data_IF_707988205371
#
_entry.id   IF_707988205371
#
_cell.length_a   1.000
_cell.length_b   1.000
_cell.length_c   1.000
_cell.angle_alpha   90.00
_cell.angle_beta   90.00
_cell.angle_gamma   90.00
#
_symmetry.space_group_name_H-M   'P 1'
#
loop_
_entity.id
_entity.type
_entity.pdbx_description
1 polymer ?
#
# COMPACT_ATOMS: atom_id res chain seq x y z
N UNK A 1 1.00 25.12 11.18
CA UNK A 1 1.49 24.38 11.50
C UNK A 1 1.53 22.59 10.25
N UNK A 2 2.96 23.04 9.10
CA UNK A 2 2.84 22.10 8.12
C UNK A 2 3.33 20.68 8.99
N UNK A 3 2.84 19.92 9.26
CA UNK A 3 3.84 18.42 9.62
C UNK A 3 4.59 17.94 8.66
N UNK A 4 6.04 17.68 8.77
CA UNK A 4 6.72 16.98 7.82
C UNK A 4 6.57 15.27 7.80
N UNK A 5 5.98 14.93 6.80
CA UNK A 5 5.64 13.66 6.60
C UNK A 5 6.96 12.68 6.53
N UNK A 6 7.09 12.05 7.30
CA UNK A 6 8.17 10.51 6.86
C UNK A 6 7.79 9.68 5.83
N UNK A 7 8.49 9.67 5.11
CA UNK A 7 8.54 8.90 3.57
C UNK A 7 8.49 7.33 4.08
N UNK A 8 7.75 6.32 3.72
CA UNK A 8 7.68 5.38 3.57
C UNK A 8 8.73 4.83 2.14
N UNK A 9 9.94 3.46 2.41
CA UNK A 9 10.29 3.20 1.47
C UNK A 9 9.32 2.71 0.63
N UNK A 10 8.99 2.66 -0.55
CA UNK A 10 8.52 2.05 -0.96
C UNK A 10 8.96 0.51 -2.08
N UNK A 11 8.59 -0.18 -1.89
CA UNK A 11 9.07 -1.28 -2.47
C UNK A 11 9.64 -1.45 -3.70
N UNK A 12 10.71 -1.98 -4.30
CA UNK A 12 11.31 -2.00 -6.16
C UNK A 12 9.78 -2.22 -6.53
N UNK A 13 8.95 -3.19 -6.74
CA UNK A 13 7.60 -3.83 -7.17
C UNK A 13 7.06 -2.43 -7.84
N UNK A 14 6.62 -1.67 -6.23
CA UNK A 14 5.42 -0.63 -5.78
C UNK A 14 5.91 0.76 -7.20
N UNK A 15 7.75 0.67 -6.87
CA UNK A 15 8.05 1.67 -7.79
C UNK A 15 7.58 1.58 -9.25
N UNK A 16 7.82 0.30 -9.23
CA UNK A 16 7.59 -0.01 -10.96
C UNK A 16 6.36 0.07 -11.47
N UNK A 17 5.19 0.02 -10.47
CA UNK A 17 3.99 -0.17 -11.12
C UNK A 17 3.18 1.52 -10.92
N UNK A 18 3.52 2.12 -9.91
CA UNK A 18 3.35 3.26 -9.55
C UNK A 18 2.86 4.54 -11.30
N UNK A 19 1.70 4.48 -11.24
CA UNK A 19 1.86 5.44 -12.74
C UNK A 19 1.31 6.82 -11.99
N UNK A 20 2.33 8.07 -12.25
CA UNK A 20 1.58 9.37 -11.87
C UNK A 20 0.38 9.64 -12.70
N UNK A 21 -0.77 10.12 -11.68
CA UNK A 21 -2.40 10.19 -12.17
C UNK A 21 -2.19 11.31 -13.21
N UNK A 22 -1.58 12.11 -12.95
CA UNK A 22 -1.30 13.98 -13.61
C UNK A 22 -0.70 13.24 -14.82
N UNK A 23 0.28 12.23 -15.29
CA UNK A 23 1.09 12.10 -16.81
C UNK A 23 0.40 11.17 -17.04
N UNK A 24 -0.96 10.79 -17.13
CA UNK A 24 -1.13 9.83 -17.44
C UNK A 24 -1.99 9.92 -18.75
N UNK A 25 -2.24 11.32 -19.29
CA UNK A 25 -2.04 11.58 -20.56
C UNK A 25 -0.82 12.52 -21.23
N UNK A 26 -0.12 12.32 -20.77
CA UNK A 26 1.15 12.69 -22.07
C UNK A 26 1.54 11.75 -22.94
N UNK A 27 0.59 11.52 -24.00
CA UNK A 27 1.09 10.03 -25.33
C UNK A 27 1.62 11.01 -26.25
N UNK A 28 2.27 11.70 -26.13
CA UNK A 28 3.39 12.87 -27.23
C UNK A 28 4.73 12.24 -26.56
N UNK A 29 5.89 11.73 -26.26
CA UNK A 29 6.98 11.31 -26.35
C UNK A 29 7.74 12.46 -27.49
N UNK A 30 7.81 14.04 -26.63
CA UNK A 30 9.03 14.93 -27.32
C UNK A 30 10.26 14.05 -27.32
N UNK A 31 11.03 13.45 -28.13
CA UNK A 31 12.55 13.47 -28.44
C UNK A 31 13.74 14.69 -27.70
N UNK A 32 13.15 14.73 -26.50
CA UNK A 32 14.58 15.04 -25.95
C UNK A 32 15.45 14.80 -25.51
N UNK A 33 16.56 15.34 -25.46
CA UNK A 33 18.08 14.37 -24.67
C UNK A 33 17.85 13.96 -23.50
N UNK A 34 18.65 12.30 -23.74
CA UNK A 34 18.42 11.72 -22.57
C UNK A 34 19.99 11.48 -21.76
N UNK A 35 20.85 12.06 -22.08
CA UNK A 35 22.14 12.18 -21.46
C UNK A 35 22.29 12.30 -20.15
N UNK A 36 21.29 12.31 -19.23
CA UNK A 36 21.35 12.01 -17.84
C UNK A 36 20.36 11.34 -17.24
N UNK A 37 19.41 10.17 -17.86
CA UNK A 37 18.84 9.09 -17.22
C UNK A 37 20.10 8.04 -16.88
N UNK A 38 20.05 7.63 -15.69
CA UNK A 38 20.69 7.19 -15.01
C UNK A 38 20.76 5.34 -15.55
N UNK A 39 21.86 4.93 -16.12
CA UNK A 39 22.01 3.60 -16.89
C UNK A 39 21.40 2.48 -15.86
N UNK A 40 20.51 2.16 -15.84
CA UNK A 40 20.81 0.94 -14.97
C UNK A 40 21.55 -0.45 -15.19
N UNK A 41 22.56 -1.01 -14.33
CA UNK A 41 23.81 -1.69 -14.85
C UNK A 41 22.84 -3.41 -14.90
N UNK A 42 22.91 -3.55 -16.30
CA UNK A 42 22.19 -4.78 -17.03
C UNK A 42 23.21 -6.47 -16.08
N UNK A 43 22.39 -6.99 -15.76
CA UNK A 43 22.41 -8.46 -14.85
C UNK A 43 23.23 -9.11 -16.82
N UNK A 44 23.76 -9.96 -16.50
CA UNK A 44 24.37 -10.32 -17.57
C UNK A 44 23.49 -11.78 -17.85
N UNK A 45 23.16 -11.93 -19.20
CA UNK A 45 22.20 -13.22 -19.35
C UNK A 45 23.67 -14.51 -19.62
N UNK A 46 22.30 -15.51 -18.98
CA UNK A 46 23.00 -16.62 -19.04
C UNK A 46 23.29 -16.83 -20.58
N UNK A 47 24.79 -17.69 -20.71
CA UNK A 47 25.87 -18.02 -21.80
C UNK A 47 24.83 -19.59 -21.88
N UNK A 48 24.64 -19.71 -22.97
CA UNK A 48 24.77 -20.84 -23.61
C UNK A 48 26.02 -21.45 -23.54
N UNK A 49 26.04 -22.57 -23.06
CA UNK A 49 27.23 -24.21 -22.91
C UNK A 49 26.45 -25.52 -23.35
N UNK A 50 26.35 -25.49 -24.60
CA UNK A 50 27.16 -26.40 -25.73
C UNK A 50 28.25 -26.97 -25.39
N UNK A 51 28.21 -27.79 -24.99
CA UNK A 51 29.35 -28.60 -24.89
C UNK A 51 29.92 -29.98 -25.11
N UNK A 52 30.01 -30.41 -26.32
CA UNK A 52 30.21 -31.79 -26.89
C UNK A 52 31.38 -32.80 -26.45
N UNK A 53 31.31 -33.96 -26.57
CA UNK A 53 32.42 -34.82 -26.73
C UNK A 53 33.33 -35.50 -25.26
N UNK A 54 32.69 -37.16 -25.18
CA UNK A 54 34.16 -37.85 -24.32
C UNK A 54 33.79 -38.97 -23.65
N UNK A 55 33.37 -40.14 -24.47
CA UNK A 55 34.24 -41.38 -24.84
C UNK A 55 35.75 -41.11 -24.08
N UNK A 56 35.27 -42.47 -22.71
CA UNK A 56 36.49 -42.95 -22.41
C UNK A 56 35.64 -44.68 -21.63
N UNK A 57 36.56 -45.72 -22.93
CA UNK A 57 36.64 -47.05 -22.47
C UNK A 57 37.49 -47.10 -21.75
N UNK A 58 37.25 -48.12 -20.30
CA UNK A 58 37.98 -48.45 -19.40
C UNK A 58 37.55 -50.18 -19.56
N UNK A 59 38.88 -51.02 -19.79
CA UNK A 59 38.85 -52.64 -20.03
C UNK A 59 39.43 -52.90 -18.36
N UNK A 60 39.07 -54.23 -18.26
CA UNK A 60 39.85 -55.08 -17.92
C UNK A 60 40.13 -55.12 -16.57
N UNK A 61 40.00 -56.20 -15.46
CA UNK A 61 41.01 -56.43 -14.53
C UNK A 61 40.94 -57.84 -14.14
N UNK A 62 40.93 -58.68 -14.75
CA UNK A 62 40.84 -60.43 -13.69
C UNK A 62 42.21 -60.50 -12.49
N UNK A 63 41.34 -61.47 -11.63
CA UNK A 63 42.37 -62.27 -10.70
C UNK A 63 41.14 -62.36 -9.48
N UNK A 64 41.29 -63.31 -8.88
CA UNK A 64 41.90 -64.53 -8.76
C UNK A 64 41.25 -65.50 -8.15
N UNK A 65 41.52 -66.88 -8.46
CA UNK A 65 41.09 -68.20 -7.77
C UNK A 65 41.81 -68.42 -6.35
N UNK A 66 40.84 -68.31 -5.78
CA UNK A 66 41.35 -69.01 -4.22
C UNK A 66 40.09 -69.82 -3.90
N UNK A 67 40.63 -71.33 -3.80
CA UNK A 67 39.54 -72.54 -3.30
C UNK A 67 40.15 -72.59 -2.28
N UNK A 68 39.10 -72.23 -1.14
CA UNK A 68 39.11 -73.02 -0.01
C UNK A 68 37.94 -73.79 0.33
N UNK A 69 38.08 -75.17 0.42
CA UNK A 69 37.59 -76.08 0.63
C UNK A 69 37.17 -76.13 2.75
N UNK A 70 36.01 -75.97 2.86
CA UNK A 70 35.49 -76.12 4.39
C UNK A 70 34.14 -77.16 4.60
N UNK A 71 33.66 -77.66 5.71
CA UNK A 71 32.78 -78.61 5.04
C UNK A 71 31.61 -78.63 4.92
N UNK A 72 30.54 -78.86 4.20
CA UNK A 72 29.36 -78.71 4.24
C UNK A 72 28.38 -79.18 5.55
N UNK A 73 27.97 -78.02 6.09
CA UNK A 73 27.08 -78.66 7.52
C UNK A 73 25.33 -78.97 6.33
N UNK A 74 24.80 -80.03 7.16
CA UNK A 74 24.07 -80.58 6.31
C UNK A 74 22.39 -79.80 5.66
N UNK A 75 22.57 -79.71 4.76
CA UNK A 75 21.60 -78.24 4.29
C UNK A 75 19.79 -78.89 4.37
N UNK A 76 19.50 -78.09 5.47
CA UNK A 76 18.00 -78.24 5.79
C UNK A 76 17.30 -77.95 4.38
N UNK A 77 16.53 -78.66 3.38
CA UNK A 77 15.58 -78.52 2.73
C UNK A 77 14.24 -76.99 2.63
N UNK A 78 15.45 -76.07 2.67
CA UNK A 78 14.50 -74.64 2.26
C UNK A 78 13.98 -74.99 1.21
N UNK A 79 12.59 -75.29 1.18
CA UNK A 79 11.94 -75.24 -0.29
C UNK A 79 11.32 -74.50 -0.40
N UNK A 80 11.45 -74.18 -2.04
CA UNK A 80 11.43 -72.83 -2.88
C UNK A 80 9.62 -71.73 -2.32
N UNK A 81 8.66 -72.69 -1.70
CA UNK A 81 7.29 -71.77 -1.16
C UNK A 81 7.61 -71.40 -0.09
N UNK A 82 8.91 -71.79 1.16
CA UNK A 82 9.31 -71.13 2.16
C UNK A 82 9.83 -69.58 2.16
N UNK A 83 10.71 -69.92 0.71
CA UNK A 83 11.72 -68.16 0.57
C UNK A 83 10.22 -67.37 -0.18
N UNK A 84 9.27 -67.65 -0.72
CA UNK A 84 8.30 -67.15 -1.58
C UNK A 84 7.36 -66.54 0.02
N UNK A 85 6.86 -67.36 0.62
CA UNK A 85 5.79 -67.09 1.82
C UNK A 85 6.67 -65.92 2.92
N UNK A 86 7.94 -66.27 2.98
CA UNK A 86 9.27 -65.08 3.64
C UNK A 86 8.79 -64.09 2.90
N UNK A 87 9.12 -63.70 1.43
CA UNK A 87 9.11 -62.28 0.40
C UNK A 87 8.22 -61.48 0.58
N UNK A 88 7.16 -62.32 0.40
CA UNK A 88 5.67 -61.50 0.57
C UNK A 88 5.32 -61.29 1.31
N UNK A 89 5.82 -62.09 3.12
CA UNK A 89 6.03 -61.42 4.32
C UNK A 89 6.56 -60.15 4.67
N UNK A 90 7.71 -60.26 4.16
CA UNK A 90 8.53 -58.76 4.04
C UNK A 90 7.93 -57.95 3.28
N UNK A 91 7.55 -58.22 1.87
CA UNK A 91 7.43 -56.83 1.07
C UNK A 91 5.93 -56.71 1.47
N UNK A 92 5.02 -57.02 2.10
CA UNK A 92 3.72 -56.71 3.16
C UNK A 92 4.21 -55.65 4.28
N UNK A 93 5.24 -55.99 5.24
CA UNK A 93 5.07 -55.11 6.04
C UNK A 93 6.01 -53.99 6.00
N UNK A 94 6.98 -53.62 5.04
CA UNK A 94 7.91 -52.95 4.14
C UNK A 94 6.75 -52.33 3.49
N UNK A 95 5.65 -52.71 2.55
CA UNK A 95 4.69 -51.66 1.94
C UNK A 95 3.68 -50.95 3.29
N UNK A 96 3.26 -51.81 4.11
CA UNK A 96 2.73 -50.84 5.57
C UNK A 96 3.04 -49.86 6.15
N UNK A 97 4.90 -49.94 6.66
CA UNK A 97 5.84 -49.14 6.77
C UNK A 97 5.86 -48.02 6.27
N UNK A 98 6.06 -48.07 4.29
CA UNK A 98 5.89 -47.23 3.78
C UNK A 98 5.05 -46.49 3.84
N UNK A 99 3.84 -46.64 3.76
CA UNK A 99 2.48 -46.30 3.58
C UNK A 99 1.99 -45.65 4.94
N UNK A 100 2.51 -46.59 6.38
CA UNK A 100 2.35 -45.39 7.28
C UNK A 100 3.37 -44.05 7.51
N UNK A 101 4.43 -44.49 7.15
CA UNK A 101 5.74 -43.19 7.33
C UNK A 101 5.00 -42.21 6.23
N UNK A 102 4.70 -42.71 4.77
CA UNK A 102 3.95 -41.27 3.94
C UNK A 102 3.11 -40.69 4.48
N UNK A 103 1.89 -41.25 5.36
CA UNK A 103 0.91 -40.62 6.14
C UNK A 103 1.20 -40.28 6.68
N UNK A 104 2.06 -40.53 7.91
CA UNK A 104 2.47 -39.55 8.96
C UNK A 104 3.02 -37.79 8.54
N UNK A 105 3.67 -38.46 6.75
CA UNK A 105 4.72 -37.28 6.79
C UNK A 105 3.67 -36.04 5.86
N UNK A 106 2.75 -36.84 5.23
CA UNK A 106 1.27 -35.71 4.83
C UNK A 106 0.82 -35.59 5.83
N UNK A 107 0.33 -36.12 6.69
CA UNK A 107 -0.13 -35.31 7.94
C UNK A 107 0.65 -34.40 8.60
N UNK A 108 1.85 -34.69 8.73
CA UNK A 108 2.51 -33.84 9.69
C UNK A 108 2.97 -32.31 8.70
N UNK A 109 2.96 -32.47 7.30
CA UNK A 109 2.92 -31.16 6.32
C UNK A 109 1.88 -30.45 6.41
N UNK A 110 1.06 -30.94 6.12
CA UNK A 110 -0.53 -30.61 6.16
C UNK A 110 -0.82 -29.80 7.32
N UNK A 111 -0.58 -30.41 8.59
CA UNK A 111 -0.98 -29.46 9.66
C UNK A 111 0.12 -28.55 10.31
N UNK A 112 1.81 -28.64 9.57
CA UNK A 112 2.25 -26.92 9.40
C UNK A 112 1.94 -26.31 8.70
N UNK A 113 1.08 -26.57 7.28
CA UNK A 113 0.53 -25.27 6.64
C UNK A 113 -0.56 -25.11 7.21
N UNK A 114 -1.99 -25.24 7.59
CA UNK A 114 -2.84 -25.33 8.44
C UNK A 114 -2.31 -24.10 9.76
N UNK A 115 -1.01 -24.65 10.60
CA UNK A 115 -0.85 -23.58 11.64
C UNK A 115 -0.43 -22.37 10.91
N UNK A 116 0.32 -22.72 9.75
CA UNK A 116 1.18 -21.80 9.27
C UNK A 116 -0.14 -20.36 8.47
N UNK A 117 -1.13 -20.94 8.43
CA UNK A 117 -2.49 -20.22 7.58
C UNK A 117 -3.42 -19.66 8.45
N UNK A 118 -3.04 -19.98 9.72
CA UNK A 118 -4.02 -19.34 11.35
C UNK A 118 -3.04 -18.75 11.44
N UNK A 119 -1.28 -18.72 11.82
CA UNK A 119 -0.56 -17.71 12.51
C UNK A 119 -1.08 -16.21 11.32
N UNK A 120 -0.66 -16.64 9.79
CA UNK A 120 -1.13 -15.33 9.04
C UNK A 120 -2.12 -14.83 9.70
N UNK A 121 -3.37 -15.79 9.21
CA UNK A 121 -4.88 -14.90 9.31
C UNK A 121 -4.74 -14.02 10.80
N UNK A 122 -4.14 -14.63 11.66
CA UNK A 122 -4.41 -13.80 13.11
C UNK A 122 -3.37 -12.20 13.44
N UNK A 123 -2.09 -12.25 13.06
CA UNK A 123 -1.66 -11.63 12.43
C UNK A 123 -2.17 -10.37 11.59
N UNK A 124 -2.53 -10.76 9.98
CA UNK A 124 -3.75 -10.07 9.54
C UNK A 124 -4.78 -9.25 10.24
N UNK A 125 -5.47 -10.17 11.07
CA UNK A 125 -6.23 -9.46 11.39
C UNK A 125 -6.42 -8.84 12.86
N UNK A 126 -5.45 -8.79 13.41
CA UNK A 126 -4.62 -8.10 14.79
C UNK A 126 -4.09 -6.84 13.83
N UNK A 127 -3.44 -6.57 12.99
CA UNK A 127 -3.43 -5.66 12.34
C UNK A 127 -4.21 -4.69 12.09
N UNK A 128 -5.31 -5.53 10.99
CA UNK A 128 -6.44 -4.61 10.82
C UNK A 128 -7.28 -4.04 11.79
N UNK A 129 -7.49 -4.82 12.85
CA UNK A 129 -8.00 -4.25 13.96
C UNK A 129 -7.42 -3.15 14.54
N UNK A 130 -6.07 -3.21 14.88
CA UNK A 130 -5.30 -2.12 15.40
C UNK A 130 -5.52 -0.90 14.27
N UNK A 131 -5.16 -0.98 13.20
CA UNK A 131 -5.49 0.24 11.54
C UNK A 131 -7.02 0.75 12.36
N UNK A 132 -8.20 -0.49 11.91
CA UNK A 132 -9.77 -0.04 12.22
C UNK A 132 -10.04 1.00 13.95
N UNK A 133 -9.14 0.53 14.20
CA UNK A 133 -8.95 1.33 15.89
C UNK A 133 -8.41 2.72 15.93
N UNK A 134 -7.41 3.10 15.27
CA UNK A 134 -6.56 4.42 14.88
C UNK A 134 -7.48 5.26 14.02
N UNK A 135 -7.93 4.61 13.06
CA UNK A 135 -8.88 5.20 12.05
C UNK A 135 -10.05 5.65 13.21
N UNK A 136 -10.42 4.95 13.90
CA UNK A 136 -12.15 5.30 14.50
C UNK A 136 -11.64 6.44 15.38
N UNK A 137 -10.18 6.06 15.75
CA UNK A 137 -9.45 7.60 17.12
C UNK A 137 -9.67 8.57 16.09
N UNK A 138 -8.99 9.05 15.36
CA UNK A 138 -8.59 9.86 14.24
C UNK A 138 -10.11 10.06 14.14
N UNK A 139 -10.99 9.63 13.19
CA UNK A 139 -12.53 9.95 13.46
C UNK A 139 -13.38 10.79 14.23
N UNK A 140 -12.74 10.51 15.36
CA UNK A 140 -13.82 10.92 16.56
C UNK A 140 -12.84 12.59 16.99
N UNK A 141 -11.63 12.59 16.72
CA UNK A 141 -11.24 13.94 16.84
C UNK A 141 -11.28 14.39 15.84
N UNK A 142 -11.56 14.31 14.24
CA UNK A 142 -12.14 15.06 13.51
C UNK A 142 -13.33 15.91 13.80
N UNK A 143 -14.77 15.18 14.21
CA UNK A 143 -15.74 15.49 14.55
C UNK A 143 -15.51 16.40 15.64
N UNK A 144 -15.07 15.89 16.51
CA UNK A 144 -14.90 17.46 17.90
C UNK A 144 -14.36 18.45 17.48
N UNK A 145 -13.61 18.17 16.41
CA UNK A 145 -12.88 19.65 15.76
C UNK A 145 -14.06 20.39 15.12
N UNK A 146 -14.46 19.70 13.67
CA UNK A 146 -15.83 20.46 13.24
C UNK A 146 -16.59 20.98 14.54
N UNK A 147 -17.18 19.92 15.48
CA UNK A 147 -18.21 20.70 16.37
C UNK A 147 -17.94 21.96 16.91
N UNK A 148 -16.51 22.00 17.25
CA UNK A 148 -15.95 23.23 17.75
C UNK A 148 -16.05 23.78 17.00
N UNK A 149 -15.48 24.07 15.57
CA UNK A 149 -15.38 25.03 14.56
C UNK A 149 -16.97 25.58 13.84
N UNK A 150 -17.78 24.68 14.35
CA UNK A 150 -19.24 25.25 14.20
C UNK A 150 -19.73 26.07 15.20
N UNK A 151 -19.72 25.85 16.41
CA UNK A 151 -19.79 26.59 17.43
C UNK A 151 -19.13 27.89 17.41
N UNK A 152 -17.67 27.80 17.31
CA UNK A 152 -17.13 29.23 16.76
C UNK A 152 -17.84 29.77 15.84
N UNK A 153 -17.85 29.68 14.79
CA UNK A 153 -18.97 30.46 13.30
C UNK A 153 -20.00 30.61 14.12
N UNK A 154 -20.79 29.85 14.31
CA UNK A 154 -22.14 30.22 15.06
C UNK A 154 -21.55 31.61 15.85
N UNK A 155 -21.43 31.64 16.89
CA UNK A 155 -20.44 33.00 17.73
C UNK A 155 -19.96 34.04 16.90
N UNK A 156 -19.23 33.46 16.02
CA UNK A 156 -18.84 35.17 15.14
C UNK A 156 -19.74 35.49 14.43
N UNK A 157 -21.02 34.51 13.66
CA UNK A 157 -21.78 35.43 13.04
C UNK A 157 -22.80 36.07 14.04
N UNK A 158 -23.23 35.65 15.24
CA UNK A 158 -23.83 36.71 16.41
C UNK A 158 -23.44 37.47 16.74
N UNK A 159 -21.47 37.84 16.69
CA UNK A 159 -21.39 38.95 17.39
C UNK A 159 -21.06 40.14 15.75
N UNK A 160 -21.00 39.49 14.23
CA UNK A 160 -21.09 40.66 13.38
C UNK A 160 -22.48 41.01 13.22
N UNK A 161 -23.43 39.64 13.45
CA UNK A 161 -24.96 40.47 13.57
C UNK A 161 -25.16 41.42 14.31
N UNK A 162 -24.81 41.32 15.94
CA UNK A 162 -24.61 42.39 16.81
C UNK A 162 -24.20 43.65 16.58
N UNK A 163 -22.96 43.75 16.51
CA UNK A 163 -21.91 44.83 15.67
C UNK A 163 -22.89 45.43 14.28
N UNK A 164 -23.10 45.25 13.32
CA UNK A 164 -24.56 45.59 12.54
C UNK A 164 -25.35 46.17 13.06
N UNK A 165 -26.36 45.45 13.91
CA UNK A 165 -27.45 46.12 14.14
C UNK A 165 -26.87 47.42 14.86
N UNK A 166 -25.79 47.53 15.47
CA UNK A 166 -25.66 48.75 16.52
C UNK A 166 -24.96 49.78 15.28
N UNK A 167 -23.68 49.44 14.32
CA UNK A 167 -23.45 50.42 13.40
C UNK A 167 -24.49 51.09 12.75
N UNK A 168 -25.89 50.56 12.25
CA UNK A 168 -26.64 51.28 11.29
C UNK A 168 -27.13 51.95 11.88
N UNK A 169 -27.74 52.00 12.76
CA UNK A 169 -28.73 53.20 13.52
C UNK A 169 -27.46 54.20 13.77
N UNK A 170 -26.22 54.04 14.23
CA UNK A 170 -25.17 54.62 14.48
C UNK A 170 -24.94 56.22 13.20
N UNK A 171 -24.40 55.47 12.14
CA UNK A 171 -24.90 55.39 11.02
C UNK A 171 -26.18 56.58 10.24
N UNK A 172 -27.01 55.90 10.76
CA UNK A 172 -28.25 56.36 10.26
C UNK A 172 -28.62 58.18 11.33
N UNK A 173 -27.83 58.24 12.70
CA UNK A 173 -27.94 59.44 13.04
C UNK A 173 -27.04 60.71 12.89
N UNK A 174 -25.84 59.62 12.57
CA UNK A 174 -24.52 60.42 11.91
C UNK A 174 -24.99 61.43 10.54
N UNK A 175 -25.92 60.83 9.87
CA UNK A 175 -26.33 61.42 8.99
C UNK A 175 -27.86 62.04 8.49
N UNK A 176 -28.40 61.91 9.94
CA UNK A 176 -29.73 62.45 10.01
C UNK A 176 -29.80 63.69 9.58
N UNK A 177 -29.01 65.16 9.94
CA UNK A 177 -28.99 66.19 9.83
C UNK A 177 -28.17 66.70 8.15
N UNK A 178 -27.75 65.40 7.70
CA UNK A 178 -27.19 65.73 6.10
C UNK A 178 -28.10 66.13 5.18
N UNK A 179 -27.93 66.96 4.36
CA UNK A 179 -28.64 67.12 3.13
C UNK A 179 -28.19 67.14 1.84
N UNK A 180 -28.59 65.91 1.22
CA UNK A 180 -28.07 65.76 0.20
C UNK A 180 -28.80 66.38 -0.90
N UNK A 181 -28.15 67.22 -2.17
CA UNK A 181 -28.85 68.19 -2.97
C UNK A 181 -28.02 67.33 -4.19
N UNK A 182 -28.79 66.29 -5.22
CA UNK A 182 -28.72 65.82 -6.59
C UNK A 182 -28.48 66.76 -7.61
N UNK A 183 -28.28 66.81 -8.79
CA UNK A 183 -28.46 67.42 -9.78
C UNK A 183 -28.06 68.58 -10.03
N UNK A 184 -26.99 69.35 -9.51
CA UNK A 184 -26.34 70.53 -8.73
C UNK A 184 -25.52 70.54 -10.08
N UNK A 185 -25.39 71.94 -11.23
CA UNK A 185 -24.60 71.67 -12.26
C UNK A 185 -23.65 72.38 -11.94
N UNK A 186 -21.97 71.42 -12.62
CA UNK A 186 -21.10 71.79 -11.98
C UNK A 186 -20.23 72.65 -12.61
N UNK A 187 -19.74 73.28 -11.96
CA UNK A 187 -18.83 74.95 -12.50
C UNK A 187 -17.04 75.26 -12.20
N UNK A 188 -16.21 75.50 -12.99
CA UNK A 188 -15.07 75.59 -11.68
C UNK A 188 -15.47 76.63 -11.20
N UNK A 189 -14.64 76.85 -9.37
CA UNK A 189 -14.31 77.27 -8.85
C UNK A 189 -15.98 78.35 -7.94
N UNK A 190 -16.92 76.53 -7.64
CA UNK A 190 -18.17 77.20 -7.41
C UNK A 190 -18.15 77.47 -5.70
N UNK A 191 -19.08 78.32 -5.59
CA UNK A 191 -19.57 78.64 -4.09
C UNK A 191 -20.78 77.71 -3.62
N UNK A 192 -20.49 77.03 -2.96
CA UNK A 192 -21.88 75.82 -2.62
C UNK A 192 -22.66 76.88 -1.24
N UNK A 193 -22.63 77.93 -0.71
CA UNK A 193 -23.23 78.71 -0.40
C UNK A 193 -24.45 79.33 -0.96
N UNK A 194 -23.76 80.24 -1.63
CA UNK A 194 -24.46 80.91 -2.85
C UNK A 194 -25.85 80.22 -3.66
N UNK A 195 -24.92 78.66 -4.21
CA UNK A 195 -25.79 78.00 -4.54
C UNK A 195 -26.95 77.22 -4.20
N UNK A 196 -26.58 76.67 -2.50
CA UNK A 196 -27.63 76.71 -1.75
C UNK A 196 -28.80 77.84 -1.51
N UNK A 197 -28.13 78.84 -0.83
CA UNK A 197 -29.20 80.10 -0.52
C UNK A 197 -30.03 80.30 -2.41
N UNK A 198 -29.38 80.34 -3.59
CA UNK A 198 -30.38 80.87 -4.65
C UNK A 198 -31.71 79.45 -4.74
N UNK A 199 -31.67 78.35 -4.13
CA UNK A 199 -32.55 77.16 -4.76
C UNK A 199 -33.25 77.38 -3.35
N UNK A 200 -33.12 78.03 -2.07
CA UNK A 200 -33.29 78.62 -0.88
C UNK A 200 -34.86 79.42 -0.88
N UNK A 201 -33.81 80.52 -1.72
CA UNK A 201 -34.88 81.76 -1.56
C UNK A 201 -35.65 81.59 -3.09
N UNK A 202 -35.68 80.86 -4.11
CA UNK A 202 -36.88 80.68 -4.78
C UNK A 202 -37.82 80.28 -4.70
N UNK A 203 -38.03 79.42 -3.93
CA UNK A 203 -38.93 78.78 -3.20
C UNK A 203 -40.05 79.26 -1.97
N UNK A 204 -39.91 80.71 -1.61
CA UNK A 204 -40.48 81.68 -1.12
C UNK A 204 -40.76 82.47 -1.49
#
# INVERSE_FOLDING_TARGET
MKGKGKGKDLSRVEIASWKCSTCINVTTRRKGDNSNTPVSARRPAPLDNSLTIDETTHANTSGSSIRIQEPVPTSSNLTLNNTAELLDSKLKTFRESVFSDMKSFIKSEINAAIEKTKQEFTETRDFLHSENKDIKASLSVIETHISELEKQNCYFLKNITSLQNRLVPMEKVSRSCNVEIQAVPEKRNENVLAIVKFYFLKQL
#
